data_IF_855835109413
#
_entry.id   IF_855835109413
#
_cell.length_a   1.000
_cell.length_b   1.000
_cell.length_c   1.000
_cell.angle_alpha   90.00
_cell.angle_beta   90.00
_cell.angle_gamma   90.00
#
_symmetry.space_group_name_H-M   'P 1'
#
loop_
_entity.id
_entity.type
_entity.pdbx_description
1 polymer ?
#
# COMPACT_ATOMS: atom_id res chain seq x y z
N UNK A 1 -0.09 39.07 -1.59
CA UNK A 1 -0.48 37.69 -1.68
C UNK A 1 0.08 36.74 -2.90
N UNK A 2 0.87 35.80 -3.18
CA UNK A 2 0.74 35.19 -3.86
C UNK A 2 -0.20 33.85 -3.88
N UNK A 3 -1.46 34.27 -5.19
CA UNK A 3 -1.72 33.01 -5.17
C UNK A 3 -1.27 32.32 -5.62
N UNK A 4 -1.53 30.87 -5.03
CA UNK A 4 -0.72 29.51 -5.35
C UNK A 4 -0.74 28.89 -7.20
N UNK A 5 -0.21 28.67 -7.87
CA UNK A 5 -0.83 28.55 -9.29
C UNK A 5 -1.10 27.30 -9.65
N UNK A 6 -2.29 27.25 -9.31
CA UNK A 6 -3.23 26.17 -9.44
C UNK A 6 -2.83 25.26 -10.79
N UNK A 7 -2.54 23.87 -10.11
CA UNK A 7 -2.34 23.18 -11.28
C UNK A 7 -3.46 22.89 -12.64
N UNK A 8 -3.16 23.86 -14.13
CA UNK A 8 -3.83 23.93 -14.72
C UNK A 8 -3.74 22.31 -15.65
N UNK A 9 -5.26 22.07 -15.62
CA UNK A 9 -5.30 20.95 -17.07
C UNK A 9 -4.48 20.95 -17.73
N UNK A 10 -3.44 20.24 -18.62
CA UNK A 10 -2.77 20.17 -19.62
C UNK A 10 -3.66 19.48 -20.63
N UNK A 11 -3.64 20.05 -21.74
CA UNK A 11 -4.00 19.52 -23.04
C UNK A 11 -4.20 18.06 -23.24
N UNK A 12 -4.69 17.51 -23.39
CA UNK A 12 -6.63 17.91 -24.20
C UNK A 12 -7.25 18.51 -23.05
N UNK A 13 -7.07 18.08 -21.81
CA UNK A 13 -8.17 18.45 -20.64
C UNK A 13 -8.92 19.73 -19.92
N UNK A 14 -8.04 20.70 -21.15
CA UNK A 14 -8.27 22.04 -20.80
C UNK A 14 -9.41 22.24 -21.54
N UNK A 15 -9.66 21.98 -22.58
CA UNK A 15 -11.30 22.54 -24.06
C UNK A 15 -12.47 21.10 -23.68
N UNK A 16 -12.87 20.93 -22.82
CA UNK A 16 -14.07 20.05 -22.75
C UNK A 16 -15.03 20.17 -21.61
N UNK A 17 -15.60 21.36 -21.56
CA UNK A 17 -16.58 21.35 -20.68
C UNK A 17 -18.17 20.44 -20.68
N UNK A 18 -18.94 19.96 -19.83
CA UNK A 18 -19.03 20.73 -18.41
C UNK A 18 -17.76 19.90 -17.15
N UNK A 19 -17.05 19.03 -17.72
CA UNK A 19 -16.90 18.30 -16.35
C UNK A 19 -15.32 18.91 -15.65
N UNK A 20 -14.83 19.71 -16.41
CA UNK A 20 -13.50 20.12 -15.27
C UNK A 20 -13.11 21.20 -15.40
N UNK A 21 -13.93 22.51 -15.91
CA UNK A 21 -14.07 24.09 -15.98
C UNK A 21 -14.04 24.50 -14.83
N UNK A 22 -13.28 24.07 -13.55
CA UNK A 22 -12.98 24.35 -12.06
C UNK A 22 -12.30 23.68 -11.30
N UNK A 23 -11.22 23.80 -10.12
CA UNK A 23 -10.50 22.69 -9.35
C UNK A 23 -11.51 22.17 -9.15
N UNK A 24 -10.97 20.53 -8.83
CA UNK A 24 -11.29 19.15 -7.68
C UNK A 24 -11.15 20.00 -6.34
N UNK A 25 -12.52 19.17 -6.24
CA UNK A 25 -12.54 19.52 -4.63
C UNK A 25 -11.22 18.98 -4.12
N UNK A 26 -10.97 19.58 -2.97
CA UNK A 26 -9.57 19.37 -2.20
C UNK A 26 -9.77 17.70 -1.86
N UNK A 27 -8.09 16.66 -1.85
CA UNK A 27 -8.31 15.70 -2.01
C UNK A 27 -8.33 15.06 -3.06
N UNK A 28 -8.98 15.62 -4.24
CA UNK A 28 -8.95 14.92 -5.43
C UNK A 28 -7.93 15.81 -6.94
N UNK A 29 -7.89 14.82 -7.38
CA UNK A 29 -7.69 14.92 -9.23
C UNK A 29 -8.10 15.52 -10.06
N UNK A 30 -7.32 15.91 -11.26
CA UNK A 30 -8.00 15.62 -12.16
C UNK A 30 -7.74 14.86 -13.55
N UNK A 31 -8.34 14.11 -13.72
CA UNK A 31 -8.13 12.21 -14.54
C UNK A 31 -8.59 12.51 -15.93
N UNK A 32 -7.97 11.95 -17.18
CA UNK A 32 -8.22 11.60 -17.99
C UNK A 32 -8.97 10.31 -18.33
N UNK A 33 -10.41 10.39 -18.70
CA UNK A 33 -10.81 8.74 -19.28
C UNK A 33 -11.57 9.11 -20.77
N UNK A 34 -11.68 8.01 -21.61
CA UNK A 34 -12.12 7.96 -22.90
C UNK A 34 -13.53 8.41 -23.06
N UNK A 35 -14.49 8.67 -21.97
CA UNK A 35 -15.61 9.00 -22.10
C UNK A 35 -15.22 10.98 -21.13
N UNK A 36 -14.32 11.36 -21.37
CA UNK A 36 -14.36 12.86 -20.80
C UNK A 36 -13.18 12.84 -19.46
N UNK A 37 -13.09 14.22 -18.74
CA UNK A 37 -12.56 14.09 -17.37
C UNK A 37 -13.56 14.13 -16.45
N UNK A 38 -12.55 13.80 -15.22
CA UNK A 38 -13.35 13.35 -13.95
C UNK A 38 -12.62 13.97 -12.67
N UNK A 39 -13.03 14.13 -11.46
CA UNK A 39 -12.11 14.46 -10.46
C UNK A 39 -12.46 12.75 -9.76
N UNK A 40 -11.17 12.36 -9.57
CA UNK A 40 -10.86 11.29 -8.89
C UNK A 40 -10.11 10.99 -7.12
N UNK A 41 -10.32 10.68 -6.21
CA UNK A 41 -9.45 10.53 -5.01
C UNK A 41 -8.24 11.00 -5.56
N UNK A 42 -6.95 11.87 -4.58
CA UNK A 42 -5.76 11.75 -4.91
C UNK A 42 -4.89 10.42 -4.08
N UNK A 43 -3.87 10.50 -4.69
CA UNK A 43 -3.37 9.06 -4.53
C UNK A 43 -2.83 9.21 -2.97
N UNK A 44 -1.87 8.35 -2.33
CA UNK A 44 -0.97 8.49 -1.61
C UNK A 44 0.13 7.58 -1.97
N UNK A 45 1.17 7.90 -1.05
CA UNK A 45 1.94 6.92 -0.95
C UNK A 45 2.74 6.96 0.77
N UNK A 46 2.57 5.75 0.99
CA UNK A 46 3.63 5.19 2.09
C UNK A 46 4.99 5.46 2.04
N UNK A 47 5.57 5.85 2.94
CA UNK A 47 7.00 5.99 3.31
C UNK A 47 7.33 5.49 4.20
N UNK A 48 8.14 5.11 4.63
CA UNK A 48 8.84 4.35 6.04
C UNK A 48 9.26 2.94 6.47
N UNK A 49 9.56 2.62 7.81
CA UNK A 49 9.92 1.27 8.15
C UNK A 49 9.81 1.28 9.48
N UNK A 50 9.60 0.11 9.78
CA UNK A 50 10.08 -0.11 11.61
C UNK A 50 9.73 -1.77 12.13
N UNK A 51 10.23 -1.44 13.09
CA UNK A 51 9.87 -3.29 13.56
C UNK A 51 9.00 -3.04 14.64
N UNK A 52 8.33 -5.04 15.01
CA UNK A 52 7.42 -5.19 15.62
C UNK A 52 7.86 -6.07 16.01
N UNK A 53 6.96 -6.23 17.65
CA UNK A 53 7.39 -7.65 18.17
C UNK A 53 7.29 -9.11 17.44
N UNK A 54 8.62 -9.48 17.36
CA UNK A 54 8.63 -10.68 16.64
C UNK A 54 8.76 -11.91 17.46
N UNK A 55 7.96 -12.13 18.56
CA UNK A 55 7.18 -13.52 18.92
C UNK A 55 8.33 -13.55 20.21
N UNK A 56 9.49 -13.99 19.98
CA UNK A 56 10.27 -14.37 21.13
C UNK A 56 11.89 -13.89 21.23
N UNK A 57 12.72 -14.32 22.57
CA UNK A 57 13.97 -13.93 22.60
C UNK A 57 14.52 -14.83 21.80
N UNK A 58 15.72 -14.70 21.28
CA UNK A 58 16.94 -14.92 21.06
C UNK A 58 17.72 -15.66 21.86
N UNK A 59 17.55 -17.35 22.42
CA UNK A 59 18.60 -18.10 23.34
C UNK A 59 19.81 -17.94 22.91
N UNK A 60 20.23 -17.72 21.85
CA UNK A 60 21.72 -17.73 21.44
C UNK A 60 22.35 -16.07 21.32
N UNK A 61 22.20 -15.54 21.64
CA UNK A 61 22.32 -13.69 22.19
C UNK A 61 22.47 -13.87 23.31
N UNK A 62 23.64 -13.58 24.07
CA UNK A 62 23.46 -13.55 25.76
C UNK A 62 23.28 -12.59 26.17
N UNK A 63 22.84 -11.24 26.08
CA UNK A 63 21.62 -10.60 26.40
C UNK A 63 20.33 -10.89 25.60
N UNK A 64 18.87 -11.10 26.38
CA UNK A 64 17.60 -11.55 26.04
C UNK A 64 17.14 -10.38 25.34
N UNK A 65 17.48 -10.47 24.13
CA UNK A 65 17.22 -9.23 22.73
C UNK A 65 15.86 -10.34 22.12
N UNK A 66 14.65 -9.27 22.13
CA UNK A 66 13.88 -9.75 21.55
C UNK A 66 13.99 -9.94 19.83
N UNK A 67 13.29 -10.75 19.37
CA UNK A 67 13.84 -10.91 17.78
C UNK A 67 12.50 -10.47 17.32
N UNK A 68 12.86 -9.29 16.47
CA UNK A 68 12.36 -8.45 15.71
C UNK A 68 11.84 -8.19 14.41
N UNK A 69 10.60 -8.22 14.04
CA UNK A 69 10.41 -8.51 12.88
C UNK A 69 10.21 -7.25 11.61
N UNK A 70 11.55 -6.91 11.08
CA UNK A 70 10.96 -5.69 9.95
C UNK A 70 11.08 -5.33 8.54
N UNK A 71 10.36 -4.21 8.75
CA UNK A 71 9.62 -3.69 7.36
C UNK A 71 10.35 -2.38 6.93
N UNK A 72 10.58 -2.02 5.65
CA UNK A 72 10.87 -0.58 5.12
C UNK A 72 10.62 -1.02 3.42
N UNK A 73 10.17 0.29 3.23
CA UNK A 73 10.41 0.74 1.66
C UNK A 73 9.47 1.98 1.70
N UNK A 74 8.94 2.09 0.46
CA UNK A 74 8.35 3.25 -0.22
C UNK A 74 7.51 2.62 -1.54
N UNK A 75 6.02 2.48 -1.27
CA UNK A 75 5.09 2.20 -2.34
C UNK A 75 3.98 3.55 -2.12
N UNK A 76 3.14 3.64 -3.46
CA UNK A 76 2.69 4.47 -3.33
C UNK A 76 1.83 4.90 -5.21
N UNK A 77 0.96 5.33 -5.35
CA UNK A 77 -0.24 5.41 -6.65
C UNK A 77 -0.45 7.01 -7.08
N UNK A 78 -1.06 7.34 -8.20
CA UNK A 78 -1.67 8.57 -8.31
C UNK A 78 -2.29 8.71 -8.03
N UNK A 79 -3.37 7.91 -7.93
CA UNK A 79 -4.70 8.06 -7.48
C UNK A 79 -5.02 7.12 -5.76
N UNK A 80 -6.40 7.43 -4.82
CA UNK A 80 -6.25 7.01 -3.94
C UNK A 80 -6.78 6.03 -4.08
N UNK A 81 -7.01 5.49 -4.92
CA UNK A 81 -7.88 3.84 -4.74
C UNK A 81 -7.47 3.37 -5.77
N UNK A 82 -6.89 1.91 -5.94
CA UNK A 82 -6.73 0.78 -6.90
C UNK A 82 -7.10 -0.30 -6.76
N UNK A 83 -7.67 -0.62 -7.08
CA UNK A 83 -9.04 -1.89 -6.55
C UNK A 83 -8.02 -3.11 -7.22
N UNK A 84 -8.95 -3.99 -7.03
CA UNK A 84 -8.61 -5.31 -7.98
C UNK A 84 -8.21 -5.49 -9.41
N UNK A 85 -6.56 -5.41 -9.45
CA UNK A 85 -6.63 -5.21 -11.05
C UNK A 85 -6.24 -7.01 -11.43
N UNK A 86 -6.67 -7.20 -12.65
CA UNK A 86 -5.90 -8.51 -13.12
C UNK A 86 -4.49 -8.05 -13.48
N UNK A 87 -4.12 -6.75 -14.14
CA UNK A 87 -3.01 -6.88 -14.64
C UNK A 87 -1.76 -6.37 -13.37
N UNK A 88 -0.79 -7.60 -13.45
CA UNK A 88 0.82 -8.17 -12.54
C UNK A 88 1.82 -7.34 -13.50
N UNK A 89 1.11 -6.58 -14.24
CA UNK A 89 2.39 -6.39 -15.03
C UNK A 89 3.53 -4.97 -14.72
N UNK A 90 4.82 -4.90 -13.77
CA UNK A 90 5.20 -3.94 -13.36
C UNK A 90 5.47 -2.60 -14.04
N UNK A 91 5.35 -3.01 -15.20
CA UNK A 91 5.03 -1.68 -16.47
C UNK A 91 4.32 -1.13 -16.82
N UNK A 92 2.93 -1.37 -16.54
CA UNK A 92 1.42 -1.02 -16.20
C UNK A 92 1.44 -0.94 -15.26
N UNK A 93 1.86 -1.11 -14.60
CA UNK A 93 0.88 -0.76 -12.67
C UNK A 93 0.98 0.48 -12.53
N UNK A 94 -0.37 0.39 -11.89
CA UNK A 94 -0.66 2.24 -11.51
C UNK A 94 0.17 2.45 -9.97
N UNK A 95 0.03 1.14 -8.89
CA UNK A 95 0.31 1.16 -7.90
C UNK A 95 2.46 0.78 -8.16
N UNK A 96 3.03 1.58 -7.73
CA UNK A 96 4.59 1.63 -7.71
C UNK A 96 5.31 1.87 -6.60
N UNK A 97 6.74 1.17 -6.32
CA UNK A 97 7.49 1.22 -5.22
C UNK A 97 7.86 -0.27 -5.21
N UNK A 98 8.82 -0.30 -3.88
CA UNK A 98 9.64 -1.09 -3.22
C UNK A 98 9.07 -1.31 -1.82
N UNK A 99 8.83 -2.51 -1.32
CA UNK A 99 8.31 -3.01 -0.14
C UNK A 99 9.04 -4.41 0.41
N UNK A 100 10.11 -3.86 1.47
CA UNK A 100 10.94 -5.29 2.23
C UNK A 100 10.30 -5.68 3.11
N UNK A 101 10.32 -6.78 3.83
CA UNK A 101 10.05 -7.52 5.31
C UNK A 101 10.76 -8.43 5.94
N UNK A 102 11.40 -8.54 6.59
CA UNK A 102 11.93 -9.96 7.41
C UNK A 102 11.28 -10.47 8.35
N UNK A 103 11.10 -12.14 8.23
CA UNK A 103 10.05 -12.39 9.21
C UNK A 103 11.39 -12.95 10.75
N UNK A 104 10.43 -13.06 11.22
CA UNK A 104 11.16 -13.14 12.86
C UNK A 104 12.08 -14.88 12.44
N UNK A 105 13.13 -15.29 13.23
CA UNK A 105 13.84 -16.22 13.32
C UNK A 105 13.71 -17.01 11.80
N UNK A 106 14.81 -17.05 11.10
CA UNK A 106 14.96 -17.46 9.70
C UNK A 106 13.63 -17.84 9.36
N UNK A 107 12.66 -17.16 9.16
CA UNK A 107 11.40 -17.31 8.40
C UNK A 107 11.62 -16.63 7.08
N UNK A 108 12.42 -15.95 6.80
CA UNK A 108 12.75 -15.70 5.11
C UNK A 108 12.33 -14.14 5.23
N UNK A 109 12.84 -13.64 4.08
CA UNK A 109 12.40 -12.32 3.90
C UNK A 109 11.94 -11.63 2.33
N UNK A 110 11.50 -11.09 1.84
CA UNK A 110 9.98 -10.47 1.45
C UNK A 110 10.81 -9.23 0.55
N UNK A 111 10.95 -9.67 -0.90
CA UNK A 111 11.41 -7.85 -1.72
C UNK A 111 9.95 -8.11 -2.41
N UNK A 112 8.91 -6.93 -2.35
CA UNK A 112 7.88 -6.39 -3.11
C UNK A 112 8.31 -5.77 -3.88
N UNK A 113 8.09 -5.56 -5.47
CA UNK A 113 8.13 -4.99 -6.48
C UNK A 113 7.22 -4.71 -7.19
N UNK A 114 6.06 -6.18 -7.29
CA UNK A 114 4.58 -5.81 -7.96
C UNK A 114 3.43 -5.98 -7.19
N UNK A 115 2.13 -4.75 -7.19
CA UNK A 115 1.78 -4.61 -6.10
C UNK A 115 0.44 -4.80 -7.56
N UNK A 116 -0.53 -5.30 -6.46
CA UNK A 116 -2.43 -5.47 -7.28
C UNK A 116 -3.47 -4.24 -6.91
N UNK A 117 -2.97 -3.93 -5.50
CA UNK A 117 -4.23 -3.10 -5.11
C UNK A 117 -3.61 -1.90 -4.14
N UNK A 118 -3.88 -0.93 -3.91
CA UNK A 118 -3.90 0.00 -2.91
C UNK A 118 -4.91 0.97 -2.53
N UNK A 119 -5.27 1.14 -1.60
CA UNK A 119 -6.11 1.97 -1.14
C UNK A 119 -5.64 2.77 0.17
N UNK A 120 -6.04 4.51 -0.02
CA UNK A 120 -5.60 5.04 1.22
C UNK A 120 -6.93 5.94 1.69
N UNK A 121 -6.89 5.76 2.72
CA UNK A 121 -8.39 5.96 3.28
C UNK A 121 -7.68 7.11 4.71
N UNK A 122 -8.92 7.77 5.44
CA UNK A 122 -8.59 8.39 6.68
C UNK A 122 -9.44 7.50 7.25
N UNK A 123 -9.25 7.23 8.44
CA UNK A 123 -10.32 6.32 9.46
C UNK A 123 -11.17 7.34 10.01
N UNK A 124 -12.67 6.39 9.30
CA UNK A 124 -13.58 6.91 9.60
C UNK A 124 -14.00 7.69 8.42
N UNK A 125 -13.50 7.59 7.01
CA UNK A 125 -13.68 8.38 6.18
C UNK A 125 -13.76 7.49 4.70
N UNK A 126 -14.72 8.22 3.94
CA UNK A 126 -14.94 7.78 2.76
C UNK A 126 -13.66 6.77 1.89
N UNK A 127 -13.89 5.92 1.04
CA UNK A 127 -12.38 5.23 0.66
C UNK A 127 -12.07 6.42 -0.20
N UNK A 128 -10.35 6.36 -0.45
CA UNK A 128 -9.85 6.84 -1.34
C UNK A 128 -9.38 8.52 -0.90
N UNK A 129 -10.13 8.46 -0.26
CA UNK A 129 -10.20 10.20 0.22
C UNK A 129 -9.00 10.09 1.39
N UNK A 130 -8.01 11.30 0.84
CA UNK A 130 -7.25 12.14 1.89
C UNK A 130 -7.96 12.79 3.03
N UNK A 131 -7.12 12.99 4.21
CA UNK A 131 -7.71 13.56 4.62
C UNK A 131 -7.94 15.37 4.77
N UNK A 132 -9.63 15.77 4.63
CA UNK A 132 -9.43 17.13 4.44
C UNK A 132 -8.92 18.35 5.65
N UNK A 133 -7.91 18.93 5.47
CA UNK A 133 -7.00 19.80 6.52
C UNK A 133 -6.71 19.29 7.38
N UNK A 134 -5.30 19.07 7.29
CA UNK A 134 -4.09 18.28 8.87
C UNK A 134 -3.99 19.43 9.47
N UNK A 135 -5.32 19.79 10.47
CA UNK A 135 -5.13 20.37 11.86
C UNK A 135 -4.62 19.49 13.07
N UNK A 136 -3.60 19.54 13.65
CA UNK A 136 -2.42 18.66 14.13
C UNK A 136 -3.48 17.89 15.17
N UNK A 137 -3.06 16.40 15.55
CA UNK A 137 -1.52 15.81 14.77
C UNK A 137 -1.57 14.89 13.36
N UNK A 138 -1.86 15.43 12.63
CA UNK A 138 -1.12 15.41 11.04
C UNK A 138 -1.04 13.70 11.04
N UNK A 139 -1.70 12.73 10.28
CA UNK A 139 -1.46 12.77 8.51
C UNK A 139 -2.46 12.86 7.33
N UNK A 140 -1.95 13.28 5.89
CA UNK A 140 -2.91 13.40 5.11
C UNK A 140 -3.82 11.94 4.70
N UNK A 141 -3.46 11.00 5.49
CA UNK A 141 -4.21 9.33 5.42
C UNK A 141 -3.68 8.89 6.86
N UNK A 142 -4.74 8.40 7.52
CA UNK A 142 -4.07 8.06 8.60
C UNK A 142 -4.32 5.84 8.31
N UNK A 143 -4.65 6.17 7.07
CA UNK A 143 -4.42 4.57 7.30
C UNK A 143 -4.18 4.09 5.50
N UNK A 144 -3.49 3.08 4.88
CA UNK A 144 -3.07 2.47 3.71
C UNK A 144 -3.14 1.29 4.03
N UNK A 145 -3.95 0.75 2.54
CA UNK A 145 -3.47 -0.51 2.99
C UNK A 145 -2.90 -1.16 1.06
N UNK A 146 -2.19 -2.20 0.95
CA UNK A 146 -1.25 -2.71 -0.18
C UNK A 146 -1.64 -4.37 0.03
N UNK A 147 -1.57 -4.37 -1.74
CA UNK A 147 -1.53 -6.14 -1.91
C UNK A 147 -0.74 -6.16 -2.71
N UNK A 148 0.15 -7.66 -3.02
CA UNK A 148 0.64 -7.59 -4.61
C UNK A 148 1.17 -9.39 -4.31
N UNK A 149 2.17 -9.54 -5.24
CA UNK A 149 2.70 -11.01 -5.06
C UNK A 149 4.24 -10.65 -5.46
N UNK A 150 5.09 -11.56 -4.14
CA UNK A 150 6.77 -11.21 -4.14
C UNK A 150 6.96 -12.86 -3.87
N UNK A 151 8.20 -13.12 -3.94
CA UNK A 151 9.16 -14.27 -3.85
C UNK A 151 9.79 -14.03 -2.53
N UNK A 152 9.29 -14.99 -1.22
CA UNK A 152 9.48 -15.12 -0.39
C UNK A 152 10.93 -16.24 -0.08
N UNK A 153 12.00 -15.61 0.36
CA UNK A 153 13.49 -16.09 0.26
C UNK A 153 13.57 -16.17 1.20
N UNK A 154 13.77 -17.60 1.64
CA UNK A 154 14.63 -18.56 2.95
C UNK A 154 15.54 -17.90 3.60
N UNK A 155 15.65 -17.67 5.17
CA UNK A 155 16.92 -16.81 5.51
C UNK A 155 17.83 -18.21 6.61
N UNK A 156 18.44 -19.04 4.83
CA UNK A 156 19.04 -19.89 5.58
C UNK A 156 20.00 -20.10 5.52
N UNK A 157 20.85 -19.01 5.09
CA UNK A 157 22.15 -18.65 4.68
C UNK A 157 22.89 -19.45 3.53
N UNK A 158 22.09 -20.40 3.05
CA UNK A 158 22.51 -21.22 2.19
C UNK A 158 21.25 -20.94 0.60
N UNK A 159 22.04 -19.69 0.02
CA UNK A 159 21.72 -19.40 -1.45
C UNK A 159 20.72 -20.43 -2.36
N UNK A 160 20.78 -21.45 -2.34
CA UNK A 160 20.35 -22.27 -2.64
C UNK A 160 19.15 -22.87 -3.12
N UNK A 161 18.34 -22.14 -1.55
CA UNK A 161 16.75 -22.76 -1.92
C UNK A 161 15.98 -21.91 -2.55
N UNK A 162 15.23 -22.93 -3.14
CA UNK A 162 14.56 -22.07 -4.30
C UNK A 162 13.07 -20.72 -3.12
N UNK A 163 13.06 -19.89 -3.57
CA UNK A 163 12.01 -18.73 -3.23
C UNK A 163 10.70 -19.19 -3.61
N UNK A 164 9.67 -19.38 -2.58
CA UNK A 164 8.42 -19.57 -2.86
C UNK A 164 7.29 -18.49 -3.25
N UNK A 165 6.90 -18.14 -4.06
CA UNK A 165 5.84 -17.34 -4.56
C UNK A 165 4.92 -17.25 -3.81
N UNK A 166 4.78 -16.07 -2.70
CA UNK A 166 4.03 -15.51 -2.04
C UNK A 166 2.50 -14.27 -2.78
N UNK A 167 1.35 -13.93 -2.22
CA UNK A 167 0.66 -13.16 -2.39
C UNK A 167 0.89 -13.11 -0.77
N UNK A 168 0.86 -11.29 -0.64
CA UNK A 168 0.90 -10.74 -0.09
C UNK A 168 -0.27 -9.44 0.50
N UNK A 169 -0.33 -9.24 2.05
CA UNK A 169 -1.49 -8.09 1.95
C UNK A 169 -0.86 -6.99 2.94
N UNK A 170 -0.64 -5.66 3.45
CA UNK A 170 0.43 -5.19 4.42
C UNK A 170 -0.97 -3.96 4.69
N UNK A 171 -0.95 -3.35 6.06
CA UNK A 171 -1.83 -2.91 6.26
C UNK A 171 -1.04 -1.67 7.35
N UNK A 172 -1.17 -0.06 7.28
CA UNK A 172 -0.15 0.41 8.01
C UNK A 172 -1.96 1.68 8.42
N UNK A 173 -1.67 1.96 9.83
CA UNK A 173 -2.51 2.85 10.53
C UNK A 173 -0.72 3.82 11.12
N UNK A 174 -1.49 5.10 10.72
CA UNK A 174 -0.42 6.06 10.87
C UNK A 174 -1.11 6.88 11.81
N UNK A 175 -0.89 6.57 13.09
CA UNK A 175 -1.69 7.47 13.99
C UNK A 175 -1.08 8.93 14.20
N UNK A 176 -0.21 9.25 13.56
CA UNK A 176 0.54 10.22 14.05
C UNK A 176 2.09 11.00 14.88
N UNK A 177 2.24 11.60 14.17
CA UNK A 177 4.09 12.09 14.89
C UNK A 177 3.72 12.45 16.52
N UNK A 178 4.57 12.18 17.21
CA UNK A 178 5.77 11.62 16.83
C UNK A 178 5.76 10.15 16.18
N UNK A 179 5.39 9.31 15.90
CA UNK A 179 5.25 8.38 15.19
C UNK A 179 5.08 6.73 16.35
N UNK A 180 4.62 7.42 17.61
CA UNK A 180 4.27 6.37 19.10
C UNK A 180 2.77 6.06 18.36
N UNK A 181 2.82 4.51 18.48
CA UNK A 181 1.30 4.35 18.58
C UNK A 181 1.07 3.71 16.90
N UNK A 182 1.73 3.94 15.98
CA UNK A 182 1.35 3.40 14.54
C UNK A 182 0.94 1.92 14.52
N UNK A 183 0.09 1.30 13.77
CA UNK A 183 -0.15 -0.10 13.96
C UNK A 183 0.13 -0.72 12.37
N UNK A 184 1.01 -1.90 12.18
CA UNK A 184 1.13 -2.33 11.40
C UNK A 184 0.63 -3.54 10.98
N UNK A 185 -0.28 -4.49 10.28
CA UNK A 185 -0.39 -5.41 9.95
C UNK A 185 -0.07 -6.17 8.68
N UNK A 186 0.39 -7.67 8.43
CA UNK A 186 0.65 -8.12 7.41
C UNK A 186 0.44 -9.45 7.53
N UNK A 187 -0.36 -9.78 6.01
CA UNK A 187 -0.91 -11.61 5.52
C UNK A 187 0.39 -11.65 4.52
N UNK A 188 0.93 -12.83 4.68
CA UNK A 188 1.93 -13.52 3.46
C UNK A 188 1.27 -14.63 3.59
N UNK A 189 1.06 -14.92 2.29
CA UNK A 189 -0.19 -16.63 2.20
C UNK A 189 0.76 -17.17 0.68
N UNK A 190 0.77 -18.40 0.79
CA UNK A 190 0.63 -19.17 -0.30
C UNK A 190 -0.48 -19.38 -0.74
N UNK A 191 -1.07 -19.55 -2.37
CA UNK A 191 -1.93 -20.35 -3.32
C UNK A 191 -2.56 -21.15 -2.40
N UNK A 192 -4.18 -21.66 -2.48
CA UNK A 192 -4.85 -23.22 -2.74
C UNK A 192 -4.24 -24.63 -3.63
N UNK A 193 -4.31 -25.02 -3.66
CA UNK A 193 -4.29 -26.37 -4.50
C UNK A 193 -5.17 -26.00 -5.71
N UNK A 194 -4.66 -25.64 -6.51
CA UNK A 194 -4.84 -25.46 -7.98
C UNK A 194 -4.98 -24.23 -8.28
N UNK A 195 -4.88 -22.65 -7.47
CA UNK A 195 -4.95 -21.49 -7.44
C UNK A 195 -3.50 -20.65 -7.70
N UNK A 196 -3.49 -19.83 -8.25
CA UNK A 196 -2.16 -19.32 -8.60
C UNK A 196 -2.38 -18.10 -7.63
N UNK A 197 -0.94 -17.43 -7.64
CA UNK A 197 -0.45 -16.83 -6.57
C UNK A 197 -0.90 -15.21 -6.99
N UNK A 198 -1.29 -14.61 -7.98
CA UNK A 198 -1.89 -13.92 -8.29
C UNK A 198 -3.41 -13.94 -8.41
N UNK A 199 -4.42 -15.35 -8.51
CA UNK A 199 -5.41 -15.09 -7.96
C UNK A 199 -5.73 -15.38 -6.42
N UNK A 200 -5.14 -15.47 -5.95
CA UNK A 200 -4.50 -15.39 -4.38
C UNK A 200 -4.35 -13.90 -4.30
N UNK A 201 -3.71 -13.07 -4.74
CA UNK A 201 -3.36 -11.43 -4.67
C UNK A 201 -4.61 -10.59 -4.47
N UNK A 202 -5.26 -11.28 -5.55
CA UNK A 202 -7.19 -10.19 -5.83
C UNK A 202 -7.65 -10.81 -4.83
N UNK A 203 -7.45 -12.05 -4.34
CA UNK A 203 -8.76 -12.37 -3.51
C UNK A 203 -8.61 -11.94 -1.96
N UNK A 204 -7.06 -11.67 -1.26
CA UNK A 204 -7.27 -10.62 -0.46
C UNK A 204 -6.77 -9.27 -0.63
N UNK A 205 -7.46 -8.99 -1.85
CA UNK A 205 -7.51 -6.73 -1.80
C UNK A 205 -7.66 -6.71 -0.79
N UNK A 206 -7.68 -4.92 -0.58
CA UNK A 206 -7.84 -4.09 0.27
C UNK A 206 -9.46 -3.91 0.88
N UNK A 207 -9.91 -4.91 1.36
CA UNK A 207 -11.54 -4.80 1.60
C UNK A 207 -10.96 -5.28 3.48
N UNK A 208 -12.24 -4.09 3.88
CA UNK A 208 -12.59 -4.87 5.48
C UNK A 208 -13.33 -5.72 5.63
N UNK A 209 -13.27 -5.93 7.30
CA UNK A 209 -12.20 -7.07 7.56
C UNK A 209 -11.41 -7.86 6.62
N UNK A 210 -10.21 -7.82 6.89
CA UNK A 210 -9.30 -8.92 6.06
C UNK A 210 -10.24 -10.45 6.21
N UNK A 211 -10.56 -11.26 5.56
CA UNK A 211 -10.89 -12.69 4.97
C UNK A 211 -9.62 -13.31 4.56
N UNK A 212 -9.22 -13.95 5.07
CA UNK A 212 -8.34 -15.11 4.72
C UNK A 212 -8.91 -15.90 3.84
N UNK A 213 -8.88 -16.16 2.79
CA UNK A 213 -9.14 -17.04 1.55
C UNK A 213 -8.93 -18.98 2.14
N UNK A 214 -10.02 -19.64 2.11
CA UNK A 214 -9.89 -20.72 2.67
C UNK A 214 -8.87 -21.68 1.83
N UNK A 215 -7.87 -22.78 2.66
CA UNK A 215 -6.99 -23.30 1.52
C UNK A 215 -5.71 -23.10 1.58
N UNK A 216 -5.43 -21.40 2.08
CA UNK A 216 -4.22 -21.18 1.43
C UNK A 216 -3.46 -21.30 2.76
N UNK A 217 -2.16 -21.24 2.75
CA UNK A 217 -1.02 -21.40 3.19
C UNK A 217 -0.35 -20.22 3.87
N UNK A 218 -0.46 -20.11 4.94
CA UNK A 218 -0.15 -18.82 5.77
C UNK A 218 1.57 -19.10 6.39
N UNK A 219 2.17 -18.08 5.53
CA UNK A 219 3.98 -18.10 5.68
C UNK A 219 4.08 -16.84 7.11
N UNK A 220 2.84 -15.84 7.37
CA UNK A 220 3.36 -14.67 8.41
C UNK A 220 1.91 -14.05 8.52
N UNK A 221 1.30 -13.99 9.62
CA UNK A 221 0.38 -13.16 10.00
C UNK A 221 0.89 -12.45 11.49
N UNK A 222 1.73 -10.98 10.90
CA UNK A 222 1.67 -10.31 12.10
C UNK A 222 1.04 -9.58 11.98
N UNK A 223 1.33 -8.54 12.92
CA UNK A 223 0.41 -7.16 13.76
C UNK A 223 1.01 -6.88 14.93
N UNK A 224 0.95 -5.56 14.73
CA UNK A 224 1.58 -5.07 16.02
C UNK A 224 1.70 -3.18 15.72
N UNK A 225 1.61 -2.68 17.04
CA UNK A 225 2.70 -1.19 16.69
C UNK A 225 3.99 -1.34 16.81
N UNK A 226 4.30 -0.54 16.14
CA UNK A 226 5.68 -0.05 15.70
C UNK A 226 6.60 -0.07 16.99
N UNK A 227 7.56 -0.53 17.33
CA UNK A 227 8.55 -0.21 18.56
C UNK A 227 9.61 0.30 18.05
N UNK A 228 9.81 0.62 16.99
CA UNK A 228 11.10 1.46 16.57
C UNK A 228 10.84 1.95 15.25
N UNK A 229 11.06 3.16 14.01
CA UNK A 229 11.04 3.49 13.17
C UNK A 229 9.83 4.23 13.19
N UNK A 230 9.13 4.72 11.84
CA UNK A 230 8.13 5.66 12.01
C UNK A 230 7.60 5.24 10.43
N UNK A 231 5.71 5.18 10.26
CA UNK A 231 5.57 5.50 9.07
C UNK A 231 5.11 6.80 8.86
N UNK A 232 4.85 7.13 7.35
CA UNK A 232 4.65 8.06 7.07
C UNK A 232 3.46 8.33 5.52
N UNK A 233 2.41 8.59 6.00
CA UNK A 233 1.40 8.74 4.44
C UNK A 233 1.07 9.88 4.02
N UNK A 234 1.60 10.01 3.09
CA UNK A 234 1.32 11.43 2.37
C UNK A 234 0.53 11.32 1.08
N UNK A 235 0.34 12.56 0.52
CA UNK A 235 -0.23 12.69 -1.17
C UNK A 235 0.68 12.20 -2.09
N UNK A 236 0.56 11.93 -3.00
CA UNK A 236 1.76 11.22 -4.19
C UNK A 236 2.16 12.48 -4.84
N UNK A 237 3.00 12.62 -5.04
CA UNK A 237 3.55 13.73 -5.69
C UNK A 237 2.99 13.74 -7.09
N UNK A 238 2.68 14.51 -8.03
CA UNK A 238 2.04 14.97 -9.15
C UNK A 238 3.40 14.69 -10.02
N UNK A 239 4.11 14.38 -9.86
CA UNK A 239 5.45 14.06 -10.99
C UNK A 239 6.40 12.50 -11.15
N UNK A 240 5.28 11.41 -9.97
CA UNK A 240 5.18 10.19 -10.47
C UNK A 240 4.95 9.92 -11.87
N UNK A 241 6.10 9.56 -12.75
CA UNK A 241 5.87 9.47 -13.88
C UNK A 241 5.60 8.19 -14.36
N UNK A 242 4.85 7.13 -13.58
CA UNK A 242 5.19 5.71 -13.13
C UNK A 242 3.86 5.24 -13.18
N UNK A 243 2.21 5.66 -12.65
CA UNK A 243 1.41 5.33 -12.96
C UNK A 243 0.79 5.95 -13.39
N UNK A 244 -0.53 4.71 -13.98
CA UNK A 244 -1.66 5.93 -14.91
C UNK A 244 -2.63 5.31 -14.20
N UNK A 245 -3.08 6.61 -14.46
CA UNK A 245 -4.94 7.11 -14.07
C UNK A 245 -5.43 7.39 -14.94
N UNK A 246 -6.94 6.82 -15.34
CA UNK A 246 -7.82 6.38 -14.31
C UNK A 246 -6.98 4.75 -14.07
N UNK A 247 -7.69 4.16 -13.45
CA UNK A 247 -7.19 2.21 -13.37
C UNK A 247 -7.89 1.92 -14.41
N UNK A 248 -6.71 1.46 -15.34
CA UNK A 248 -7.60 0.11 -16.49
C UNK A 248 -8.35 -0.80 -15.99
N UNK A 249 -10.01 -0.45 -16.15
CA UNK A 249 -10.70 -1.42 -15.79
C UNK A 249 -11.19 -1.90 -14.65
N UNK A 250 -11.01 -1.40 -13.39
CA UNK A 250 -11.49 -1.39 -12.17
C UNK A 250 -12.05 -1.04 -10.97
N UNK A 251 -12.85 -1.28 -10.29
CA UNK A 251 -13.53 -0.63 -9.18
C UNK A 251 -12.98 -0.16 -7.91
N UNK A 252 -13.13 0.86 -7.82
CA UNK A 252 -12.90 1.39 -6.29
C UNK A 252 -13.99 0.66 -5.50
N UNK A 253 -13.51 -0.24 -4.07
CA UNK A 253 -14.28 -1.28 -3.57
C UNK A 253 -14.54 -0.51 -2.57
N UNK A 254 -15.54 0.17 -1.63
CA UNK A 254 -15.38 1.02 -0.22
C UNK A 254 -15.06 -0.50 0.85
N UNK A 255 -13.98 -0.20 1.24
CA UNK A 255 -13.78 -0.46 2.83
C UNK A 255 -14.71 0.10 3.85
N UNK A 256 -15.35 -1.31 4.08
CA UNK A 256 -16.31 -0.40 4.76
C UNK A 256 -16.02 -0.55 6.77
#
# INVERSE_FOLDING_TARGET
MATPSGCVCQTPCANSAPACNGTCPDAQVCVSTDGGCICQAAGCRITGGGAIAGGGVDPTVMAETSVLTEFAGQVGAPCGCFGCFDNFDPKRASVQGEWKYKLKKHGGSLHASIFNSLVCSCLGGSVGSLCPSAEHPRTPADHICVTGIADLSPDTGNGNKASTPVAFRFEATDNGEPGTGDVYEIHILGPARGQTTTDLAKAICCTRPFVQPPGTTVFANDLGTIIRGNIQIHPALAKSTDGTCPPPSGMCVSIP
#
